data_IF_868935214787
#
_entry.id   IF_868935214787
#
_cell.length_a   1.000
_cell.length_b   1.000
_cell.length_c   1.000
_cell.angle_alpha   90.00
_cell.angle_beta   90.00
_cell.angle_gamma   90.00
#
_symmetry.space_group_name_H-M   'P 1'
#
loop_
_entity.id
_entity.type
_entity.pdbx_description
1 polymer ?
#
# COMPACT_ATOMS: atom_id res chain seq x y z
N UNK A 1 1.07 -6.17 0.40
CA UNK A 1 2.02 -5.11 -0.53
C UNK A 1 1.50 -4.03 0.45
N UNK A 2 2.36 -3.23 0.54
CA UNK A 2 1.95 -1.97 0.95
C UNK A 2 1.91 -0.92 -0.07
N UNK A 3 1.50 0.25 0.01
CA UNK A 3 1.70 1.59 -0.43
C UNK A 3 1.89 2.57 0.51
N UNK A 4 2.99 3.35 -0.02
CA UNK A 4 3.30 4.41 1.10
C UNK A 4 3.25 5.80 0.14
N UNK A 5 1.78 6.25 0.80
CA UNK A 5 1.63 7.47 0.22
C UNK A 5 2.31 8.72 0.52
N UNK A 6 2.18 9.55 -0.60
CA UNK A 6 3.49 11.06 -0.36
C UNK A 6 2.27 11.92 0.95
N UNK A 7 1.15 11.68 1.05
CA UNK A 7 0.59 12.59 2.25
C UNK A 7 -0.51 11.75 3.01
N UNK A 8 -1.18 12.34 3.79
CA UNK A 8 -2.28 11.54 4.57
C UNK A 8 -4.06 11.38 3.45
N UNK A 9 -4.20 10.56 2.92
CA UNK A 9 -5.84 10.87 2.67
C UNK A 9 -6.47 11.41 3.69
N UNK A 10 -7.20 12.18 3.30
CA UNK A 10 -8.39 13.16 3.77
C UNK A 10 -9.50 11.48 4.13
N UNK A 11 -10.00 12.14 5.39
CA UNK A 11 -11.33 11.25 5.60
C UNK A 11 -12.31 10.80 4.16
N UNK A 12 -12.53 11.78 4.12
CA UNK A 12 -13.46 11.36 2.40
C UNK A 12 -12.61 10.36 1.78
N UNK A 13 -11.36 10.60 1.23
CA UNK A 13 -11.00 9.62 0.29
C UNK A 13 -10.52 8.00 1.16
N UNK A 14 -10.56 8.36 2.47
CA UNK A 14 -10.45 6.90 3.32
C UNK A 14 -11.48 6.02 3.53
N UNK A 15 -13.14 7.02 3.20
CA UNK A 15 -14.39 6.32 2.92
C UNK A 15 -14.15 5.79 2.05
N UNK A 16 -13.87 6.82 0.33
CA UNK A 16 -14.44 6.01 -0.79
C UNK A 16 -13.16 4.46 -1.00
N UNK A 17 -12.18 4.67 -0.69
CA UNK A 17 -11.39 3.89 -1.01
C UNK A 17 -12.11 2.13 -0.58
N UNK A 18 -12.84 2.56 0.56
CA UNK A 18 -13.20 1.06 1.45
C UNK A 18 -14.38 0.66 0.59
N UNK A 19 -14.75 1.65 -0.24
CA UNK A 19 -15.79 0.85 -1.42
C UNK A 19 -15.44 0.59 -2.55
N UNK A 20 -14.01 0.29 -2.87
CA UNK A 20 -13.98 -0.22 -3.76
C UNK A 20 -14.20 -1.98 -3.73
N UNK A 21 -14.60 -2.58 -4.39
CA UNK A 21 -14.96 -4.27 -4.44
C UNK A 21 -13.40 -4.67 -4.70
N UNK A 22 -12.69 -5.29 -3.54
CA UNK A 22 -11.50 -5.62 -3.97
C UNK A 22 -11.99 -7.23 -3.79
N UNK A 23 -12.45 -8.21 -3.51
CA UNK A 23 -12.65 -9.72 -3.59
C UNK A 23 -12.08 -10.22 -4.33
N UNK A 24 -11.10 -11.22 -4.46
CA UNK A 24 -10.82 -11.77 -3.72
C UNK A 24 -9.93 -11.21 -2.74
N UNK A 25 -9.09 -10.04 -3.04
CA UNK A 25 -8.67 -9.24 -2.30
C UNK A 25 -8.61 -8.77 -1.30
N UNK A 26 -7.88 -8.17 -0.07
CA UNK A 26 -7.97 -7.40 1.36
C UNK A 26 -7.42 -6.18 1.12
N UNK A 27 -7.97 -5.07 1.39
CA UNK A 27 -7.76 -3.89 1.42
C UNK A 27 -7.78 -2.96 2.37
N UNK A 28 -6.63 -2.85 3.61
CA UNK A 28 -6.38 -1.72 4.56
C UNK A 28 -6.34 -0.83 4.24
N UNK A 29 -6.22 0.36 5.15
CA UNK A 29 -5.53 1.50 5.17
C UNK A 29 -5.22 2.25 6.60
N UNK A 30 -4.03 2.50 7.21
CA UNK A 30 -3.64 3.45 8.31
C UNK A 30 -2.83 4.47 7.95
N UNK A 31 -3.00 5.16 8.41
CA UNK A 31 -1.87 6.71 8.33
C UNK A 31 -1.78 6.26 6.67
N UNK A 32 -0.50 7.03 6.54
CA UNK A 32 0.03 6.46 4.39
C UNK A 32 0.46 5.76 4.50
N UNK A 33 -0.32 4.47 4.80
CA UNK A 33 0.28 2.98 4.55
C UNK A 33 -1.17 2.59 3.76
N UNK A 34 -1.48 1.98 2.87
CA UNK A 34 -2.16 1.17 2.04
C UNK A 34 -1.91 0.14 1.41
N UNK A 35 -2.00 -0.99 2.51
CA UNK A 35 -1.93 -2.37 2.48
C UNK A 35 -3.43 -3.13 1.73
N UNK A 36 -2.42 -4.21 0.85
CA UNK A 36 -3.16 -5.00 -0.22
C UNK A 36 -2.67 -6.53 -0.06
N UNK A 37 -3.84 -7.65 0.54
CA UNK A 37 -3.36 -8.71 0.30
C UNK A 37 -4.02 -9.44 -0.75
N UNK A 38 -3.05 -10.28 -1.20
CA UNK A 38 -3.48 -11.06 -2.60
C UNK A 38 -3.59 -12.32 -2.44
N UNK A 39 -4.58 -12.94 -2.24
CA UNK A 39 -4.79 -14.09 -1.69
C UNK A 39 -4.37 -15.49 -3.10
N UNK A 40 -4.55 -14.57 -4.14
CA UNK A 40 -4.52 -15.41 -4.89
C UNK A 40 -2.93 -14.92 -6.32
N UNK A 41 -2.34 -14.32 -5.56
CA UNK A 41 -1.35 -13.15 -6.03
C UNK A 41 -1.41 -12.91 -6.68
N UNK A 42 -0.42 -11.59 -6.74
CA UNK A 42 -0.74 -9.98 -7.43
C UNK A 42 -0.68 -10.14 -8.41
N UNK A 43 0.04 -11.16 -9.60
CA UNK A 43 -0.15 -10.59 -11.03
C UNK A 43 -1.06 -11.51 -11.73
N UNK A 44 -2.12 -12.09 -10.52
CA UNK A 44 -3.77 -12.74 -11.23
C UNK A 44 -4.66 -12.05 -10.55
N UNK A 45 -4.46 -10.74 -9.67
CA UNK A 45 -5.29 -9.65 -9.35
C UNK A 45 -5.95 -9.14 -10.19
N UNK A 46 -7.36 -8.89 -10.44
CA UNK A 46 -7.88 -7.88 -11.64
C UNK A 46 -8.11 -6.31 -10.60
N UNK A 47 -7.73 -5.82 -9.40
CA UNK A 47 -7.84 -4.92 -8.42
C UNK A 47 -7.31 -3.70 -9.94
N UNK A 48 -8.38 -2.60 -9.91
CA UNK A 48 -7.79 -1.49 -10.84
C UNK A 48 -6.92 -0.44 -10.03
N UNK A 49 -5.86 -0.57 -10.16
CA UNK A 49 -4.38 0.32 -9.88
C UNK A 49 -5.04 2.14 -10.05
N UNK A 50 -5.86 2.13 -11.28
CA UNK A 50 -6.24 3.81 -11.99
C UNK A 50 -7.07 4.33 -10.66
N UNK A 51 -7.92 2.77 -9.96
CA UNK A 51 -9.53 3.05 -9.43
C UNK A 51 -9.06 3.70 -7.72
N UNK A 52 -8.25 2.84 -7.89
CA UNK A 52 -7.17 3.14 -6.24
C UNK A 52 -6.88 4.77 -6.27
N UNK A 53 -5.84 4.97 -7.35
CA UNK A 53 -5.20 5.98 -7.27
C UNK A 53 -5.97 7.34 -7.58
N UNK A 54 -7.21 7.42 -7.92
CA UNK A 54 -8.50 8.46 -7.86
C UNK A 54 -9.00 8.64 -6.78
N UNK A 55 -9.44 7.65 -6.50
CA UNK A 55 -9.90 7.57 -4.88
C UNK A 55 -8.68 7.93 -3.75
N UNK A 56 -8.06 7.80 -3.50
CA UNK A 56 -7.10 7.99 -2.62
C UNK A 56 -6.36 9.85 -2.90
N UNK A 57 -6.72 10.27 -4.14
CA UNK A 57 -6.11 11.86 -4.19
C UNK A 57 -4.61 12.25 -3.74
N UNK A 58 -3.99 10.93 -4.12
CA UNK A 58 -2.65 11.33 -3.37
C UNK A 58 -1.56 10.19 -3.94
N UNK A 59 -0.26 10.40 -4.48
CA UNK A 59 0.44 9.76 -5.12
C UNK A 59 1.08 8.53 -3.88
N UNK A 60 1.78 7.18 -4.06
CA UNK A 60 1.65 6.46 -3.80
C UNK A 60 3.02 5.88 -4.15
N UNK A 61 4.10 5.32 -2.91
CA UNK A 61 5.30 4.10 -3.80
C UNK A 61 4.88 2.90 -3.21
N UNK A 62 4.74 2.24 -4.12
CA UNK A 62 4.16 0.60 -4.04
C UNK A 62 5.38 -0.61 -4.15
N UNK A 63 5.74 -1.30 -2.93
CA UNK A 63 6.29 -2.03 -2.47
C UNK A 63 5.76 -3.00 -1.83
N UNK A 64 6.62 -4.30 -2.02
CA UNK A 64 6.31 -5.60 -1.80
C UNK A 64 6.92 -5.99 -0.15
N UNK A 65 6.35 -6.90 0.64
CA UNK A 65 7.30 -7.07 1.63
C UNK A 65 8.90 -7.40 1.45
N UNK A 66 9.10 -8.42 0.75
CA UNK A 66 10.48 -8.75 0.64
C UNK A 66 11.55 -7.68 0.85
N UNK A 67 10.75 -6.53 0.06
CA UNK A 67 11.27 -5.73 -0.40
C UNK A 67 11.64 -4.16 0.87
N UNK A 68 10.04 -4.29 1.76
CA UNK A 68 10.57 -3.62 2.64
C UNK A 68 11.24 -4.25 3.88
N UNK A 69 11.29 -5.18 3.87
CA UNK A 69 12.52 -5.94 5.02
C UNK A 69 13.32 -5.75 4.70
N UNK A 70 13.63 -5.96 3.71
CA UNK A 70 15.84 -5.47 2.78
C UNK A 70 15.61 -4.03 3.55
N UNK A 71 14.87 -3.38 3.02
CA UNK A 71 15.12 -1.95 3.16
C UNK A 71 15.33 -1.80 4.55
N UNK A 72 14.33 -2.29 6.08
CA UNK A 72 14.88 -2.37 7.10
C UNK A 72 16.06 -2.76 7.88
N UNK A 73 16.50 -4.13 7.20
CA UNK A 73 17.86 -4.62 7.00
C UNK A 73 19.04 -3.91 6.88
N UNK A 74 18.93 -3.12 5.96
CA UNK A 74 19.41 -1.60 5.23
C UNK A 74 19.71 -1.10 6.12
N UNK A 75 18.44 -0.60 6.45
CA UNK A 75 18.65 0.74 7.82
C UNK A 75 19.13 0.29 9.06
N UNK A 76 18.69 -0.71 9.37
CA UNK A 76 19.29 -1.13 10.62
C UNK A 76 21.00 -1.61 10.65
N UNK A 77 21.39 -1.52 9.58
CA UNK A 77 23.11 -1.80 9.39
C UNK A 77 23.70 -0.47 9.08
N UNK A 78 22.84 0.73 8.47
CA UNK A 78 23.22 2.01 8.63
C UNK A 78 23.31 2.63 10.25
N UNK A 79 22.55 2.41 10.95
CA UNK A 79 22.26 2.83 12.48
C UNK A 79 23.36 2.07 13.11
N UNK A 80 23.41 1.38 12.96
CA UNK A 80 24.24 0.36 13.53
C UNK A 80 26.22 0.63 13.26
N UNK A 81 26.45 1.62 12.12
CA UNK A 81 27.36 1.36 11.62
C UNK A 81 28.13 3.06 12.39
N UNK A 82 29.08 3.15 12.99
CA UNK A 82 29.33 4.07 13.55
C UNK A 82 30.00 5.49 12.51
#
# INVERSE_FOLDING_TARGET
MVDFLASDPCPEARNNILTIKTDPEELHIEGRELYIYFPNGAGRSKLSWPAIERELKTTGTARNWNTVTMMLEIAEKLESSP
#
